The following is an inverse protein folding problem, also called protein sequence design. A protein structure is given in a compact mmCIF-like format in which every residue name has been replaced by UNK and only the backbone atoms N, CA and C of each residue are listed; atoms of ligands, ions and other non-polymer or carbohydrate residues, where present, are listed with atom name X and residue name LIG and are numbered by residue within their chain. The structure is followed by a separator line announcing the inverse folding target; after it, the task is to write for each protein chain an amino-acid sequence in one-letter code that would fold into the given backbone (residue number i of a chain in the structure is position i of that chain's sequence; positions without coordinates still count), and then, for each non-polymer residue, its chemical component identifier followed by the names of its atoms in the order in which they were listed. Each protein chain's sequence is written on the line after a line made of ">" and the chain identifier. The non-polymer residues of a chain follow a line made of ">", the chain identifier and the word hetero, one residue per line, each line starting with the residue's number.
data_IF_374426918810
#
_entry.id   IF_374426918810
#
_cell.length_a   1.000
_cell.length_b   1.000
_cell.length_c   1.000
_cell.angle_alpha   90.00
_cell.angle_beta   90.00
_cell.angle_gamma   90.00
#
_symmetry.space_group_name_H-M   'P 1'
#
loop_
_entity.id
_entity.type
_entity.pdbx_description
1 polymer ?
#
# COMPACT_ATOMS: atom_id res chain seq x y z
N UNK A 1 -12.75 5.02 4.93
CA UNK A 1 -10.74 4.06 4.63
C UNK A 1 -10.84 3.18 3.64
N UNK A 2 -12.17 2.19 3.78
CA UNK A 2 -11.84 0.59 2.65
C UNK A 2 -12.13 1.29 1.37
N UNK A 3 -13.41 1.67 0.84
CA UNK A 3 -13.63 1.86 -0.14
C UNK A 3 -12.59 2.98 -0.64
N UNK A 4 -11.94 3.80 -0.23
CA UNK A 4 -10.60 3.98 -0.98
C UNK A 4 -9.35 3.13 -1.36
N UNK A 5 -8.97 2.64 -0.11
CA UNK A 5 -7.67 1.08 -0.51
C UNK A 5 -8.63 0.41 -1.35
N UNK A 6 -9.59 -0.04 -1.55
CA UNK A 6 -10.38 -0.99 -2.95
C UNK A 6 -10.20 0.00 -3.85
N UNK A 7 -10.88 1.08 -4.45
CA UNK A 7 -10.49 2.19 -5.43
C UNK A 7 -9.62 2.12 -5.98
N UNK A 8 -8.02 2.26 -5.26
CA UNK A 8 -7.06 2.80 -5.65
C UNK A 8 -6.20 1.27 -5.92
N UNK A 9 -6.50 0.32 -5.68
CA UNK A 9 -6.15 -1.45 -5.68
C UNK A 9 -6.79 -1.81 -7.17
N UNK A 10 -8.33 -1.12 -7.48
CA UNK A 10 -8.80 -1.69 -8.73
C UNK A 10 -8.10 -0.93 -9.44
N UNK A 11 -7.80 0.50 -9.43
CA UNK A 11 -7.63 1.94 -10.39
C UNK A 11 -5.82 1.63 -10.95
N UNK A 12 -4.85 0.96 -9.54
CA UNK A 12 -3.87 0.86 -9.79
C UNK A 12 -3.73 -0.01 -10.90
N UNK A 13 -4.16 -1.28 -10.72
CA UNK A 13 -4.60 -2.68 -11.34
C UNK A 13 -4.50 -2.79 -12.98
N UNK A 14 -5.70 -1.85 -13.04
CA UNK A 14 -6.12 -1.60 -14.09
C UNK A 14 -5.14 -1.01 -15.31
N UNK A 15 -4.03 -0.22 -14.69
CA UNK A 15 -3.19 0.57 -15.24
C UNK A 15 -2.82 -0.25 -16.62
N UNK A 16 -2.61 -1.54 -16.01
CA UNK A 16 -2.15 -2.39 -17.05
C UNK A 16 -0.37 -2.29 -16.77
N UNK A 17 -0.07 -1.99 -15.98
CA UNK A 17 1.55 -2.25 -16.02
C UNK A 17 2.26 -2.93 -15.63
N UNK A 18 1.65 -3.68 -14.58
CA UNK A 18 2.02 -5.43 -14.23
C UNK A 18 3.23 -5.22 -13.62
N UNK A 19 3.64 -6.68 -13.15
CA UNK A 19 4.92 -6.59 -12.51
C UNK A 19 6.53 -6.43 -13.53
N UNK A 20 6.68 -5.52 -12.68
CA UNK A 20 8.39 -4.86 -12.65
C UNK A 20 7.93 -3.71 -14.30
N UNK A 21 6.82 -3.41 -14.27
CA UNK A 21 6.35 -2.80 -15.72
C UNK A 21 6.18 -3.64 -17.01
N UNK A 22 6.33 -4.91 -17.25
CA UNK A 22 6.24 -5.77 -18.08
C UNK A 22 5.01 -5.77 -19.17
N UNK A 23 4.28 -5.65 -18.40
CA UNK A 23 2.40 -5.67 -18.63
C UNK A 23 1.97 -6.72 -17.56
N UNK A 24 0.44 -6.72 -18.14
CA UNK A 24 0.06 -8.01 -17.31
C UNK A 24 -1.48 -6.85 -16.07
N UNK A 25 -2.01 -7.75 -15.66
CA UNK A 25 -3.51 -7.61 -14.85
C UNK A 25 -2.60 -6.93 -13.44
N UNK A 26 -1.68 -7.60 -12.88
CA UNK A 26 -1.40 -7.47 -11.19
C UNK A 26 0.25 -6.52 -11.35
N UNK A 27 -0.31 -5.09 -10.86
CA UNK A 27 0.58 -4.15 -10.92
C UNK A 27 1.19 -3.59 -9.01
N UNK A 28 0.01 -4.19 -8.44
CA UNK A 28 0.32 -4.21 -6.87
C UNK A 28 -0.86 -5.33 -6.44
N UNK A 29 -0.16 -6.07 -5.43
CA UNK A 29 -0.68 -6.99 -4.44
C UNK A 29 -1.51 -6.37 -3.34
N UNK A 30 -1.66 -5.40 -2.94
CA UNK A 30 -2.57 -4.50 -1.79
C UNK A 30 -2.12 -3.36 -1.88
N UNK A 31 -3.29 -2.43 -1.38
CA UNK A 31 -2.74 -1.10 -0.72
C UNK A 31 -3.05 -1.34 0.73
N UNK A 32 -1.95 -0.40 1.48
CA UNK A 32 -2.97 0.03 2.80
C UNK A 32 -2.88 1.43 3.24
N UNK A 33 -3.71 2.07 3.29
CA UNK A 33 -3.65 3.95 3.66
C UNK A 33 -3.80 3.60 5.70
N UNK A 34 -3.05 4.71 5.92
CA UNK A 34 -3.17 5.08 7.24
C UNK A 34 -3.27 6.91 6.96
N UNK A 35 -4.26 7.00 7.89
CA UNK A 35 -4.68 8.66 7.33
C UNK A 35 -4.01 9.16 9.20
N UNK A 36 -4.31 10.59 9.23
CA UNK A 36 -4.24 10.83 10.95
C UNK A 36 -4.39 12.57 10.23
N UNK A 37 -4.97 13.29 11.35
CA UNK A 37 -4.99 14.45 11.43
C UNK A 37 -4.10 15.41 11.36
N UNK A 38 -4.53 16.56 10.69
CA UNK A 38 -3.47 17.24 9.81
C UNK A 38 -4.31 19.26 10.45
N UNK A 39 -3.35 19.85 9.95
CA UNK A 39 -3.81 21.70 10.24
C UNK A 39 -4.44 21.51 8.72
N UNK A 40 -5.64 22.02 8.80
CA UNK A 40 -6.57 22.78 8.06
C UNK A 40 -5.75 23.06 6.57
N UNK A 41 -4.76 23.82 6.80
CA UNK A 41 -3.91 24.55 5.54
C UNK A 41 -3.15 23.36 4.80
N UNK A 42 -3.18 22.60 5.14
CA UNK A 42 -2.12 21.34 5.23
C UNK A 42 -2.18 20.31 4.94
N UNK A 43 -2.14 19.17 4.18
CA UNK A 43 -2.21 17.92 3.59
C UNK A 43 -0.96 16.89 2.95
N UNK A 44 -0.53 16.65 4.43
CA UNK A 44 0.60 15.79 3.67
C UNK A 44 0.53 14.80 3.26
N UNK A 45 0.80 13.62 2.35
CA UNK A 45 0.63 12.79 2.09
C UNK A 45 1.88 11.74 1.61
N UNK A 46 1.87 10.22 2.05
CA UNK A 46 3.22 9.94 1.70
C UNK A 46 3.03 8.49 1.10
N UNK A 47 3.74 8.08 0.27
CA UNK A 47 3.23 6.78 -1.30
C UNK A 47 4.99 5.95 0.22
N UNK A 48 4.51 4.75 0.65
CA UNK A 48 5.97 4.02 0.24
C UNK A 48 5.72 2.56 -0.10
N UNK A 49 6.60 2.50 -1.04
CA UNK A 49 5.90 0.80 -1.27
C UNK A 49 6.89 0.03 -0.82
N UNK A 50 6.63 -1.24 -0.87
CA UNK A 50 7.10 -2.81 -0.41
C UNK A 50 7.35 -3.37 -1.60
N UNK A 51 8.55 -3.86 -1.55
CA UNK A 51 9.11 -4.81 -3.00
C UNK A 51 8.55 -6.23 -3.01
N UNK A 52 9.03 -6.99 -3.69
CA UNK A 52 9.10 -8.17 -4.15
C UNK A 52 9.87 -8.96 -2.80
N UNK A 53 11.15 -7.90 -2.23
CA UNK A 53 11.61 -8.92 -0.98
C UNK A 53 10.72 -8.31 0.47
N UNK A 54 9.52 -8.19 0.26
CA UNK A 54 9.13 -8.04 1.82
C UNK A 54 9.60 -9.22 2.67
N UNK A 55 10.39 -8.59 3.29
CA UNK A 55 10.36 -9.65 4.61
C UNK A 55 10.06 -8.99 6.18
N UNK A 56 9.41 -9.55 6.68
CA UNK A 56 9.22 -8.72 8.33
C UNK A 56 8.61 -9.83 8.93
N UNK A 57 8.93 -9.63 10.29
CA UNK A 57 8.19 -10.58 11.37
C UNK A 57 8.46 -9.96 12.95
N UNK A 58 7.62 -9.93 13.24
CA UNK A 58 7.14 -9.48 14.50
C UNK A 58 6.99 -11.07 15.53
N UNK A 59 7.95 -10.68 17.01
CA UNK A 59 8.16 -11.81 17.89
C UNK A 59 8.01 -10.97 19.04
N UNK A 60 7.59 -11.46 20.09
CA UNK A 60 6.79 -11.20 21.50
C UNK A 60 7.65 -12.23 22.09
N UNK A 61 8.31 -11.79 23.77
CA UNK A 61 9.00 -12.89 24.51
C UNK A 61 8.68 -12.13 25.61
N UNK A 62 7.72 -13.42 26.75
CA UNK A 62 6.87 -12.92 27.48
C UNK A 62 7.49 -13.65 28.92
N UNK A 63 8.75 -14.82 28.67
CA UNK A 63 9.42 -14.82 30.06
C UNK A 63 8.55 -15.42 30.80
N UNK A 64 7.22 -16.00 30.52
CA UNK A 64 6.62 -16.64 31.92
C UNK A 64 6.29 -18.29 31.16
#
# INVERSE_FOLDING_TARGET
>A
MEALRIELYDKVNALGIGAQGLGGMTTVLDVKILDYPTHAASLPVALIPNCAATRHIHFTLDGS
#
